data_IF_777663857516
#
_entry.id   IF_777663857516
#
_cell.length_a   1.000
_cell.length_b   1.000
_cell.length_c   1.000
_cell.angle_alpha   90.00
_cell.angle_beta   90.00
_cell.angle_gamma   90.00
#
_symmetry.space_group_name_H-M   'P 1'
#
loop_
_entity.id
_entity.type
_entity.pdbx_description
1 polymer ?
#
# COMPACT_ATOMS: atom_id res chain seq x y z
N UNK A 1 -29.67 9.72 -12.80
CA UNK A 1 -28.57 10.95 -13.18
C UNK A 1 -28.28 11.81 -11.73
N UNK A 2 -27.34 11.52 -10.63
CA UNK A 2 -27.13 12.12 -9.52
C UNK A 2 -25.82 12.42 -10.36
N UNK A 3 -25.51 13.92 -10.18
CA UNK A 3 -24.44 14.77 -10.54
C UNK A 3 -22.94 14.14 -9.52
N UNK A 4 -22.41 13.82 -9.68
CA UNK A 4 -21.15 13.79 -8.99
C UNK A 4 -20.44 14.89 -8.54
N UNK A 5 -20.57 15.18 -7.42
CA UNK A 5 -19.87 16.99 -7.25
C UNK A 5 -18.43 16.86 -7.32
N UNK A 6 -18.26 17.24 -8.15
CA UNK A 6 -16.47 17.71 -8.84
C UNK A 6 -15.94 18.29 -7.68
N UNK A 7 -16.80 18.79 -6.71
CA UNK A 7 -15.80 19.82 -5.53
C UNK A 7 -14.99 19.08 -4.81
N UNK A 8 -14.96 17.62 -4.47
CA UNK A 8 -14.90 16.70 -2.88
C UNK A 8 -13.21 16.40 -3.48
N UNK A 9 -12.89 16.54 -4.57
CA UNK A 9 -11.32 16.00 -4.90
C UNK A 9 -10.48 17.38 -5.32
N UNK A 10 -11.00 18.49 -5.28
CA UNK A 10 -10.35 19.88 -5.75
C UNK A 10 -9.78 20.28 -4.89
N UNK A 11 -8.86 19.50 -4.32
CA UNK A 11 -7.83 20.27 -3.54
C UNK A 11 -6.87 21.71 -4.00
N UNK A 12 -7.17 22.46 -4.19
CA UNK A 12 -6.81 23.37 -5.09
C UNK A 12 -7.08 24.61 -5.92
N UNK A 13 -7.41 25.20 -5.42
CA UNK A 13 -7.98 26.53 -6.51
C UNK A 13 -6.53 26.60 -7.45
N UNK A 14 -6.61 26.87 -8.38
CA UNK A 14 -5.33 26.89 -9.71
C UNK A 14 -4.90 28.24 -9.49
N UNK A 15 -5.31 28.70 -8.51
CA UNK A 15 -4.39 30.08 -8.44
C UNK A 15 -3.94 30.35 -6.65
N UNK A 16 -3.74 29.35 -6.14
CA UNK A 16 -3.77 29.49 -4.85
C UNK A 16 -2.09 28.86 -4.22
N UNK A 17 -1.20 29.90 -3.91
CA UNK A 17 -0.01 29.71 -2.93
C UNK A 17 0.08 28.37 -1.83
N UNK A 18 0.40 27.51 -2.80
CA UNK A 18 0.52 25.87 -1.98
C UNK A 18 1.40 26.63 -0.75
N UNK A 19 2.00 27.44 -0.37
CA UNK A 19 2.87 27.58 0.46
C UNK A 19 2.94 28.19 1.95
N UNK A 20 1.27 28.59 2.05
CA UNK A 20 1.05 29.27 2.96
C UNK A 20 -0.07 28.60 4.37
N UNK A 21 -0.32 27.30 3.71
CA UNK A 21 -0.91 26.96 5.53
C UNK A 21 0.05 25.26 5.45
N UNK A 22 0.97 25.65 7.04
CA UNK A 22 1.89 24.75 7.08
C UNK A 22 0.96 23.03 7.10
N UNK A 23 2.22 22.32 6.93
CA UNK A 23 0.79 20.28 6.41
C UNK A 23 0.81 20.36 7.70
N UNK A 24 -0.49 19.58 7.99
CA UNK A 24 -1.03 19.22 9.37
C UNK A 24 0.06 18.20 9.48
N UNK A 25 0.82 17.87 10.95
CA UNK A 25 1.42 17.08 11.57
C UNK A 25 0.44 15.61 11.64
N UNK A 26 1.23 14.61 10.97
CA UNK A 26 0.76 13.12 11.41
C UNK A 26 0.35 12.40 12.52
N UNK A 27 -0.54 12.17 12.58
CA UNK A 27 -0.84 11.57 13.95
C UNK A 27 0.01 10.37 14.15
N UNK A 28 0.41 10.18 15.68
CA UNK A 28 0.29 8.14 15.43
C UNK A 28 -0.40 7.51 15.99
N UNK A 29 -0.37 6.28 15.03
CA UNK A 29 -1.88 5.70 15.25
C UNK A 29 -1.98 4.80 16.71
N UNK A 30 -3.25 4.49 16.72
CA UNK A 30 -3.44 3.63 18.03
C UNK A 30 -2.97 1.89 17.59
N UNK A 31 -2.21 1.05 18.92
CA UNK A 31 -0.88 0.40 18.72
C UNK A 31 -2.05 -0.97 18.38
N UNK A 32 -3.41 -1.35 19.19
CA UNK A 32 -4.35 -2.30 18.73
C UNK A 32 -4.97 -2.04 17.71
N UNK A 33 -5.36 -1.07 17.06
CA UNK A 33 -5.86 -0.72 16.04
C UNK A 33 -4.89 -0.97 14.77
N UNK A 34 -3.33 -0.82 14.55
CA UNK A 34 -2.68 -1.48 13.98
C UNK A 34 -2.42 -3.11 14.26
N UNK A 35 -2.63 -3.26 15.32
CA UNK A 35 -2.17 -4.55 15.20
C UNK A 35 -3.33 -5.51 14.88
N UNK A 36 -4.81 -5.06 14.51
CA UNK A 36 -6.00 -5.56 14.02
C UNK A 36 -5.78 -5.52 12.91
N UNK A 37 -5.74 -4.41 12.00
CA UNK A 37 -5.31 -4.49 10.95
C UNK A 37 -3.76 -5.32 10.18
N UNK A 38 -2.83 -5.15 10.81
CA UNK A 38 -1.66 -6.30 10.55
C UNK A 38 -2.31 -7.70 10.47
N UNK A 39 -3.16 -8.32 11.55
CA UNK A 39 -3.56 -9.36 11.47
C UNK A 39 -4.76 -9.58 9.99
N UNK A 40 -5.59 -8.87 9.71
CA UNK A 40 -6.44 -9.11 8.79
C UNK A 40 -5.25 -8.81 7.32
N UNK A 41 -4.59 -8.42 7.15
CA UNK A 41 -3.61 -8.51 5.85
C UNK A 41 -2.56 -9.99 5.92
N UNK A 42 -2.15 -10.04 7.01
CA UNK A 42 -1.42 -11.31 7.17
C UNK A 42 -2.28 -12.32 7.14
N UNK A 43 -3.63 -12.71 7.59
CA UNK A 43 -4.33 -13.67 7.26
C UNK A 43 -4.55 -13.80 5.55
N UNK A 44 -4.60 -12.48 4.49
CA UNK A 44 -4.52 -12.53 3.29
C UNK A 44 -3.48 -13.29 2.53
N UNK A 45 -2.07 -13.30 3.43
CA UNK A 45 -0.92 -13.42 3.09
C UNK A 45 -0.54 -14.88 3.38
N UNK A 46 -0.87 -15.05 4.31
CA UNK A 46 -1.14 -16.71 4.67
C UNK A 46 -1.93 -17.43 3.83
N UNK A 47 -3.26 -17.30 3.72
CA UNK A 47 -4.27 -18.07 2.41
C UNK A 47 -3.26 -18.07 1.49
N UNK A 48 -3.05 -16.83 1.04
CA UNK A 48 -2.37 -16.71 -0.27
C UNK A 48 -1.07 -17.94 -0.41
N UNK A 49 -0.46 -17.82 0.36
CA UNK A 49 1.13 -19.09 0.52
C UNK A 49 0.68 -19.83 0.98
N UNK A 50 -0.31 -20.49 1.35
CA UNK A 50 -0.85 -21.57 2.32
C UNK A 50 -0.29 -21.97 3.59
N UNK A 51 0.22 -21.13 4.28
CA UNK A 51 1.14 -21.31 5.63
C UNK A 51 -0.14 -21.05 6.82
N UNK A 52 0.22 -21.32 7.88
CA UNK A 52 -0.69 -21.22 9.17
C UNK A 52 -0.40 -19.98 10.05
N UNK A 53 -1.63 -19.04 10.32
CA UNK A 53 -1.49 -18.13 10.60
C UNK A 53 -1.38 -17.98 12.53
N UNK A 54 -1.34 -19.26 12.90
CA UNK A 54 -1.10 -19.15 14.87
C UNK A 54 -0.43 -18.65 15.51
N UNK A 55 1.24 -18.68 14.38
CA UNK A 55 2.45 -18.46 14.95
C UNK A 55 2.12 -16.65 15.35
N UNK A 56 1.79 -16.14 13.92
CA UNK A 56 1.44 -14.76 13.97
C UNK A 56 0.79 -14.03 14.85
N UNK A 57 -0.74 -14.82 15.04
CA UNK A 57 -1.40 -14.36 16.06
C UNK A 57 -0.69 -14.30 17.08
N UNK A 58 0.12 -15.40 17.73
CA UNK A 58 0.67 -15.43 19.28
C UNK A 58 1.66 -14.38 19.36
N UNK A 59 2.72 -14.46 18.05
CA UNK A 59 3.27 -12.67 18.14
C UNK A 59 2.84 -11.38 18.27
N UNK A 60 1.81 -11.73 17.76
CA UNK A 60 0.80 -10.16 17.91
C UNK A 60 0.62 -10.21 19.11
N UNK A 61 -0.33 -11.24 19.72
CA UNK A 61 -0.69 -10.78 21.34
C UNK A 61 0.59 -10.14 22.21
N UNK A 62 1.74 -11.30 21.71
CA UNK A 62 2.77 -10.79 22.62
C UNK A 62 2.82 -9.75 22.76
N UNK A 63 3.21 -8.87 21.11
CA UNK A 63 3.54 -7.69 21.35
C UNK A 63 2.68 -6.74 21.62
N UNK A 64 1.54 -7.06 21.86
CA UNK A 64 0.29 -6.26 22.16
C UNK A 64 0.63 -5.87 23.48
N UNK A 65 1.32 -6.87 24.54
CA UNK A 65 1.47 -6.47 26.16
C UNK A 65 2.96 -5.95 25.88
N UNK A 66 3.64 -6.17 25.37
CA UNK A 66 4.81 -5.16 25.12
C UNK A 66 5.32 -4.43 24.70
N UNK A 67 5.05 -3.90 23.69
CA UNK A 67 5.03 -2.94 22.80
C UNK A 67 4.73 -1.57 23.48
N UNK A 68 4.03 -1.62 24.37
CA UNK A 68 3.23 -0.15 24.82
C UNK A 68 4.49 0.84 25.55
N UNK A 69 5.46 0.02 25.66
CA UNK A 69 6.85 1.16 26.18
C UNK A 69 7.36 1.32 24.84
N UNK A 70 7.21 0.54 23.67
CA UNK A 70 7.92 1.24 22.17
C UNK A 70 6.88 2.22 21.58
N UNK A 71 5.96 1.89 22.04
CA UNK A 71 4.37 3.19 21.45
C UNK A 71 4.50 4.05 22.41
N UNK A 72 4.89 4.38 23.45
CA UNK A 72 5.22 5.44 24.36
C UNK A 72 6.32 5.95 23.51
N UNK A 73 7.15 5.89 23.53
CA UNK A 73 8.60 6.18 22.75
C UNK A 73 8.14 7.15 21.77
N UNK A 74 7.64 5.97 20.49
CA UNK A 74 7.11 6.73 18.92
C UNK A 74 6.32 8.17 19.50
N UNK A 75 5.25 7.96 20.57
CA UNK A 75 4.50 8.78 21.08
C UNK A 75 5.55 10.29 21.10
N UNK A 76 6.28 10.20 21.91
CA UNK A 76 7.62 10.88 22.33
C UNK A 76 7.84 11.82 21.24
N UNK A 77 8.64 10.76 20.31
CA UNK A 77 9.17 11.60 19.42
C UNK A 77 8.39 12.10 18.51
N UNK A 78 6.96 11.75 18.86
CA UNK A 78 6.46 12.17 17.70
C UNK A 78 5.61 13.87 18.30
N UNK A 79 5.86 13.93 19.79
CA UNK A 79 5.70 15.29 19.90
C UNK A 79 6.61 16.15 19.84
N UNK A 80 7.82 16.17 19.98
CA UNK A 80 8.80 16.99 19.48
C UNK A 80 8.97 16.85 17.98
N UNK A 81 8.79 16.11 17.14
CA UNK A 81 8.98 16.16 15.45
C UNK A 81 7.79 16.91 14.85
N UNK A 82 8.12 17.99 14.10
CA UNK A 82 6.81 18.24 13.27
C UNK A 82 6.08 17.05 12.43
N UNK A 83 7.04 16.19 11.91
CA UNK A 83 7.11 15.22 11.47
C UNK A 83 7.92 13.72 11.74
N UNK A 84 7.51 13.06 12.89
CA UNK A 84 7.67 11.66 12.85
C UNK A 84 7.99 10.67 11.81
N UNK A 85 7.02 11.09 10.74
CA UNK A 85 6.98 9.35 9.94
C UNK A 85 8.76 9.28 9.45
N UNK A 86 9.15 10.69 9.29
CA UNK A 86 10.42 11.03 8.59
C UNK A 86 11.64 10.58 9.22
N UNK A 87 11.50 10.42 10.56
CA UNK A 87 12.59 9.52 11.50
C UNK A 87 12.75 8.56 11.18
N UNK A 88 11.59 7.86 10.82
CA UNK A 88 11.68 6.32 10.53
C UNK A 88 12.01 5.52 8.92
N UNK A 89 10.70 6.21 8.33
CA UNK A 89 10.38 5.86 7.26
C UNK A 89 11.63 6.08 6.16
N UNK A 90 11.78 7.40 5.85
CA UNK A 90 12.91 7.79 4.86
C UNK A 90 14.16 7.33 5.04
N UNK A 91 14.79 7.29 6.25
CA UNK A 91 16.07 6.01 6.06
C UNK A 91 15.75 4.70 6.06
N UNK A 92 14.29 3.96 6.54
CA UNK A 92 14.43 2.47 6.15
C UNK A 92 14.33 2.27 5.06
N UNK A 93 12.91 2.87 4.42
CA UNK A 93 12.59 2.85 2.96
C UNK A 93 12.85 3.39 1.53
N UNK A 94 13.93 4.71 2.24
CA UNK A 94 14.27 5.23 0.79
C UNK A 94 16.16 4.80 0.81
N UNK A 95 16.24 5.41 2.21
CA UNK A 95 17.95 5.54 2.20
C UNK A 95 18.76 4.02 2.11
N UNK A 96 18.02 3.03 3.00
CA UNK A 96 18.93 1.61 3.19
C UNK A 96 18.43 0.77 2.16
N UNK A 97 17.66 1.52 1.00
CA UNK A 97 17.48 0.36 -0.45
C UNK A 97 18.78 0.70 -1.29
N UNK A 98 19.60 -0.29 -1.69
CA UNK A 98 20.53 0.09 -2.46
C UNK A 98 20.66 -0.09 -3.95
N UNK A 99 18.90 0.21 -3.81
CA UNK A 99 18.69 -0.04 -5.73
C UNK A 99 18.48 1.16 -6.03
N UNK A 100 18.71 1.66 -7.58
CA UNK A 100 18.31 2.75 -8.02
C UNK A 100 16.93 3.76 -7.47
N UNK A 101 17.20 5.13 -7.27
CA UNK A 101 16.59 5.78 -6.34
C UNK A 101 15.60 6.20 -6.77
N UNK A 102 15.71 6.97 -8.55
CA UNK A 102 14.33 7.02 -9.35
C UNK A 102 13.62 6.09 -9.78
N UNK A 103 13.50 4.85 -9.20
CA UNK A 103 13.01 3.49 -9.85
C UNK A 103 12.44 2.78 -8.98
N UNK A 104 12.20 3.10 -7.29
CA UNK A 104 12.10 2.41 -6.54
C UNK A 104 11.18 2.50 -5.23
N UNK A 105 10.18 3.28 -5.26
CA UNK A 105 9.24 3.25 -4.64
C UNK A 105 7.59 3.65 -4.65
N UNK A 106 6.75 2.69 -4.16
CA UNK A 106 5.35 3.12 -3.44
C UNK A 106 4.37 1.91 -3.25
N UNK A 107 3.22 1.67 -2.23
CA UNK A 107 2.41 0.92 -2.06
C UNK A 107 1.67 0.22 -3.03
N UNK A 108 0.78 -0.97 -3.10
CA UNK A 108 -0.39 -1.77 -3.35
C UNK A 108 -0.58 -2.99 -2.72
N UNK A 109 -1.91 -3.25 -2.82
CA UNK A 109 -2.67 -4.23 -2.62
C UNK A 109 -2.55 -5.64 -3.48
N UNK A 110 -2.57 -7.07 -3.03
CA UNK A 110 -2.58 -8.16 -3.50
C UNK A 110 -4.09 -9.04 -3.13
N UNK A 111 -4.91 -9.60 -3.89
CA UNK A 111 -6.27 -10.54 -3.78
C UNK A 111 -5.89 -11.94 -4.55
N UNK A 112 -6.43 -12.86 -3.56
CA UNK A 112 -6.50 -14.08 -4.22
C UNK A 112 -7.04 -14.64 -5.92
N UNK A 113 -6.03 -15.48 -6.44
CA UNK A 113 -6.80 -16.19 -7.54
C UNK A 113 -8.24 -16.91 -7.76
N UNK A 114 -9.01 -16.12 -8.38
CA UNK A 114 -10.57 -16.76 -8.55
C UNK A 114 -10.13 -17.84 -9.72
N UNK A 115 -10.81 -18.85 -10.04
CA UNK A 115 -10.94 -19.95 -11.29
C UNK A 115 -12.24 -19.79 -12.23
N UNK A 116 -12.18 -18.76 -13.26
CA UNK A 116 -13.63 -19.26 -14.33
C UNK A 116 -13.11 -20.09 -15.30
N UNK A 117 -14.39 -20.70 -15.26
CA UNK A 117 -14.47 -21.58 -16.46
C UNK A 117 -14.55 -20.84 -18.04
N UNK A 118 -15.44 -19.77 -18.23
CA UNK A 118 -15.71 -19.06 -19.04
C UNK A 118 -15.98 -17.82 -19.04
N UNK A 119 -15.72 -16.89 -20.06
CA UNK A 119 -15.62 -15.38 -20.12
C UNK A 119 -16.95 -15.23 -19.80
N UNK A 120 -18.00 -15.80 -20.37
CA UNK A 120 -19.78 -15.48 -19.78
C UNK A 120 -19.66 -15.72 -18.47
N UNK A 121 -18.94 -16.57 -18.17
CA UNK A 121 -18.94 -16.96 -16.22
C UNK A 121 -18.03 -15.65 -15.38
N UNK A 122 -17.36 -15.12 -16.45
CA UNK A 122 -16.68 -13.71 -15.98
C UNK A 122 -17.22 -12.21 -16.08
N UNK A 123 -18.50 -12.22 -16.77
CA UNK A 123 -19.20 -11.29 -16.95
C UNK A 123 -20.75 -11.33 -16.62
N UNK A 124 -21.18 -12.28 -16.31
CA UNK A 124 -22.99 -12.18 -16.50
C UNK A 124 -23.38 -12.25 -14.91
N UNK A 125 -22.98 -11.90 -14.01
CA UNK A 125 -22.88 -11.75 -12.49
C UNK A 125 -23.20 -10.44 -11.69
N UNK A 126 -24.14 -10.45 -11.37
CA UNK A 126 -24.18 -9.52 -9.86
C UNK A 126 -23.45 -9.62 -8.74
N UNK A 127 -23.76 -11.05 -8.35
CA UNK A 127 -22.08 -11.27 -7.05
C UNK A 127 -21.23 -10.28 -7.66
N UNK A 128 -20.64 -10.20 -8.83
CA UNK A 128 -19.34 -9.56 -9.24
C UNK A 128 -19.46 -8.51 -9.64
N UNK A 129 -20.44 -7.68 -9.59
CA UNK A 129 -20.90 -6.35 -9.50
C UNK A 129 -20.92 -6.03 -7.85
N UNK A 130 -21.84 -7.00 -7.10
CA UNK A 130 -21.10 -6.34 -5.66
C UNK A 130 -19.90 -6.88 -5.30
N UNK A 131 -19.05 -7.79 -5.40
CA UNK A 131 -18.07 -7.80 -4.88
C UNK A 131 -17.01 -6.54 -5.62
N UNK A 132 -17.15 -6.45 -6.93
CA UNK A 132 -16.10 -5.25 -7.32
C UNK A 132 -16.86 -3.64 -6.21
N UNK A 133 -17.45 -3.59 -6.27
CA UNK A 133 -18.56 -2.36 -5.17
C UNK A 133 -17.94 -2.29 -3.88
N UNK A 134 -17.89 -3.44 -3.69
CA UNK A 134 -17.82 -3.54 -1.95
C UNK A 134 -15.84 -3.73 -2.06
N UNK A 135 -15.08 -4.07 -3.01
CA UNK A 135 -13.63 -3.61 -3.35
C UNK A 135 -13.37 -1.95 -3.37
N UNK A 136 -14.30 -1.56 -4.42
CA UNK A 136 -14.17 -0.33 -4.58
C UNK A 136 -13.88 0.54 -3.34
N UNK A 137 -15.24 0.26 -2.27
CA UNK A 137 -15.32 0.94 -1.03
C UNK A 137 -14.31 0.77 -0.38
N UNK A 138 -13.79 -0.60 -0.21
CA UNK A 138 -12.69 -0.99 0.74
C UNK A 138 -11.71 -0.26 0.60
N UNK A 139 -11.08 0.23 -0.74
CA UNK A 139 -9.89 0.92 -1.52
C UNK A 139 -10.42 2.26 -1.24
N UNK A 140 -11.15 3.14 -1.47
CA UNK A 140 -11.49 4.02 -1.15
C UNK A 140 -11.13 4.31 0.89
N UNK A 141 -11.52 3.48 1.46
CA UNK A 141 -12.02 4.22 3.17
C UNK A 141 -10.44 3.70 3.07
N UNK A 142 -9.68 2.74 2.86
CA UNK A 142 -8.02 2.49 3.29
C UNK A 142 -7.29 3.42 2.52
N UNK A 143 -7.39 3.99 1.72
CA UNK A 143 -7.25 4.96 0.95
C UNK A 143 -7.42 6.61 1.52
N UNK A 144 -8.48 6.95 1.78
CA UNK A 144 -8.93 8.16 3.09
C UNK A 144 -8.27 7.97 4.66
N UNK A 145 -7.65 6.28 4.87
CA UNK A 145 -6.96 6.24 6.27
C UNK A 145 -5.63 6.36 6.27
N UNK A 146 -5.19 6.27 4.92
CA UNK A 146 -3.56 6.65 4.57
C UNK A 146 -3.22 8.02 4.36
N UNK A 147 -4.07 8.83 3.66
CA UNK A 147 -4.19 10.22 3.59
C UNK A 147 -4.01 11.10 4.97
N UNK A 148 -5.15 10.58 5.99
CA UNK A 148 -4.84 10.79 7.11
C UNK A 148 -4.02 10.92 7.75
N UNK A 149 -2.98 9.70 7.84
CA UNK A 149 -2.06 9.47 8.22
C UNK A 149 -2.53 7.66 9.34
N UNK A 150 -3.41 7.40 9.53
CA UNK A 150 -4.12 6.51 10.10
C UNK A 150 -3.23 4.61 9.27
N UNK A 151 -2.91 5.23 8.29
CA UNK A 151 -2.19 3.87 7.81
C UNK A 151 -0.76 2.99 8.49
N UNK A 152 -0.64 1.81 8.59
CA UNK A 152 -0.21 0.45 9.56
C UNK A 152 0.67 0.80 8.97
N UNK A 153 1.76 1.03 8.07
CA UNK A 153 3.31 0.89 7.15
C UNK A 153 3.92 1.54 7.83
N UNK A 154 3.90 3.13 8.25
CA UNK A 154 4.97 4.18 8.74
C UNK A 154 4.56 3.62 10.58
N UNK A 155 3.91 3.47 10.81
CA UNK A 155 3.64 2.80 12.30
C UNK A 155 4.63 1.59 12.52
N UNK A 156 4.09 0.16 11.46
CA UNK A 156 4.84 -0.60 11.66
C UNK A 156 6.10 -0.59 11.79
N UNK A 157 6.65 -0.04 10.70
CA UNK A 157 8.09 0.62 10.26
C UNK A 157 8.81 1.27 11.35
N UNK A 158 8.09 2.31 12.42
CA UNK A 158 8.75 3.15 13.23
C UNK A 158 8.67 1.57 14.70
N UNK A 159 7.90 0.79 14.80
CA UNK A 159 8.02 0.40 16.15
C UNK A 159 8.96 -1.08 15.51
N UNK A 160 9.08 -1.26 14.47
CA UNK A 160 10.08 -2.08 14.22
C UNK A 160 11.37 -1.47 14.49
N UNK A 161 11.92 -0.58 13.90
CA UNK A 161 13.17 0.67 14.14
C UNK A 161 13.42 0.30 15.51
N UNK A 162 12.54 1.18 16.48
CA UNK A 162 12.60 1.34 17.59
C UNK A 162 12.88 -0.10 18.44
N UNK A 163 12.47 -0.95 18.04
CA UNK A 163 12.70 -2.31 18.34
C UNK A 163 14.05 -2.77 18.16
N UNK A 164 14.47 -2.98 16.61
CA UNK A 164 15.76 -3.02 16.32
C UNK A 164 16.89 -1.94 17.36
N UNK A 165 16.59 -0.77 17.84
CA UNK A 165 17.14 0.31 18.69
C UNK A 165 17.62 -0.12 19.96
N UNK A 166 16.40 -0.49 20.29
CA UNK A 166 16.39 -1.06 22.08
C UNK A 166 17.21 -2.32 21.98
N UNK A 167 17.09 -2.87 21.27
CA UNK A 167 18.00 -3.98 21.14
C UNK A 167 19.75 -3.74 21.48
N UNK A 168 19.89 -2.84 20.34
CA UNK A 168 21.60 -2.55 20.13
C UNK A 168 21.63 -1.51 21.22
N UNK A 169 21.02 -1.04 21.86
CA UNK A 169 20.89 0.08 23.09
C UNK A 169 20.80 -1.35 24.59
N UNK A 170 21.34 -2.40 24.06
CA UNK A 170 20.83 -3.33 25.31
C UNK A 170 19.62 -3.11 26.14
N UNK A 171 18.55 -2.48 26.21
CA UNK A 171 17.27 -2.34 26.63
C UNK A 171 16.70 -3.55 26.92
N UNK A 172 16.56 -4.25 25.81
CA UNK A 172 15.82 -5.46 25.46
C UNK A 172 17.12 -6.60 24.33
N UNK A 173 16.82 -7.45 25.03
CA UNK A 173 17.53 -8.90 24.54
C UNK A 173 17.42 -9.30 23.08
N UNK A 174 16.34 -9.02 22.70
CA UNK A 174 16.16 -9.84 21.48
C UNK A 174 14.86 -8.63 20.69
N UNK A 175 14.70 -8.51 19.32
CA UNK A 175 13.58 -7.91 18.73
C UNK A 175 12.18 -8.89 18.80
N UNK A 176 10.93 -8.35 19.16
CA UNK A 176 10.00 -9.41 19.46
C UNK A 176 9.64 -9.57 18.41
N UNK A 177 9.16 -11.11 18.48
CA UNK A 177 8.64 -11.86 17.41
C UNK A 177 7.76 -11.31 16.48
N UNK A 178 6.57 -10.33 16.48
CA UNK A 178 6.31 -9.65 15.23
C UNK A 178 7.01 -9.44 14.27
N UNK A 179 7.90 -9.04 14.60
CA UNK A 179 9.24 -8.16 13.79
C UNK A 179 10.05 -9.27 13.01
N UNK A 180 10.32 -10.44 13.57
CA UNK A 180 11.46 -11.24 12.84
C UNK A 180 9.96 -12.61 12.58
N UNK A 181 8.39 -12.45 12.48
CA UNK A 181 7.89 -13.26 12.23
C UNK A 181 7.94 -13.11 10.13
N UNK A 182 7.77 -14.13 9.58
CA UNK A 182 7.68 -14.03 8.05
C UNK A 182 6.54 -13.84 7.65
N UNK A 183 5.68 -13.42 7.84
CA UNK A 183 4.36 -12.66 7.79
C UNK A 183 4.63 -11.32 7.33
N UNK A 184 5.29 -10.77 8.47
CA UNK A 184 5.69 -9.38 8.55
C UNK A 184 6.51 -9.38 7.66
N UNK A 185 7.57 -9.83 7.42
CA UNK A 185 8.97 -9.64 6.28
C UNK A 185 7.63 -9.67 4.90
N UNK A 186 6.84 -10.56 4.67
CA UNK A 186 5.65 -10.96 3.36
C UNK A 186 5.12 -9.55 2.90
N UNK A 187 4.58 -9.07 4.52
CA UNK A 187 3.67 -7.80 4.18
C UNK A 187 4.66 -6.48 3.75
N UNK A 188 5.75 -6.43 4.34
CA UNK A 188 6.57 -5.66 3.80
C UNK A 188 7.29 -5.80 2.35
N UNK A 189 7.14 -6.59 1.84
CA UNK A 189 7.35 -6.88 0.38
C UNK A 189 6.70 -6.67 -0.50
N UNK A 190 7.19 -5.86 -1.38
CA UNK A 190 6.14 -4.64 -1.95
C UNK A 190 6.33 -5.52 -3.99
N UNK A 191 5.66 -6.71 -4.18
CA UNK A 191 5.61 -7.21 -5.67
C UNK A 191 5.40 -6.64 -7.01
N UNK A 192 3.95 -5.88 -6.25
CA UNK A 192 3.81 -4.88 -7.40
C UNK A 192 4.16 -3.58 -6.87
N UNK A 193 4.42 -2.09 -7.12
CA UNK A 193 4.51 -0.95 -6.65
C UNK A 193 3.62 0.20 -8.07
N UNK A 194 3.17 0.45 -7.25
CA UNK A 194 1.80 1.88 -7.85
C UNK A 194 2.22 2.88 -7.35
N UNK A 195 1.96 3.86 -8.57
CA UNK A 195 1.77 5.31 -7.88
C UNK A 195 0.89 6.12 -9.25
N UNK A 196 -0.13 6.70 -8.73
CA UNK A 196 -0.74 7.82 -9.43
C UNK A 196 -0.39 9.28 -9.60
N UNK A 197 0.53 9.49 -10.91
CA UNK A 197 0.98 10.78 -11.26
C UNK A 197 0.10 11.57 -12.31
N UNK A 198 -1.11 12.22 -11.63
CA UNK A 198 -1.83 13.19 -12.95
C UNK A 198 -1.00 14.17 -13.40
N UNK A 199 -0.59 14.38 -14.61
CA UNK A 199 -0.24 15.97 -15.01
C UNK A 199 -1.06 16.44 -15.88
N UNK A 200 -1.43 17.90 -16.20
CA UNK A 200 -2.24 18.85 -17.23
C UNK A 200 -1.60 18.47 -18.53
N UNK A 201 0.05 18.57 -18.09
CA UNK A 201 0.84 18.16 -19.13
C UNK A 201 0.53 17.25 -20.35
N UNK A 202 -0.14 17.47 -21.65
CA UNK A 202 -0.27 16.27 -22.33
C UNK A 202 1.09 15.75 -22.94
N UNK A 203 0.92 14.15 -22.86
CA UNK A 203 2.04 12.70 -22.92
C UNK A 203 2.85 13.23 -22.32
N UNK A 204 2.83 13.68 -20.97
CA UNK A 204 3.71 13.23 -19.71
C UNK A 204 3.70 12.13 -18.87
N UNK A 205 4.14 11.80 -18.88
CA UNK A 205 4.03 10.37 -17.40
C UNK A 205 5.67 9.88 -16.68
N UNK A 206 5.19 9.94 -15.18
CA UNK A 206 6.08 9.51 -14.53
C UNK A 206 6.40 7.73 -14.62
N UNK A 207 7.58 7.10 -14.69
CA UNK A 207 7.82 5.94 -14.89
C UNK A 207 9.06 5.57 -13.28
N UNK A 208 9.01 3.77 -13.33
CA UNK A 208 10.03 3.68 -12.34
C UNK A 208 9.69 2.08 -12.46
N UNK A 209 11.12 1.30 -11.75
CA UNK A 209 11.21 0.13 -11.74
C UNK A 209 10.70 -0.88 -10.99
N UNK A 210 10.36 -2.14 -10.74
CA UNK A 210 10.39 -2.79 -9.62
C UNK A 210 11.08 -2.91 -8.17
N UNK A 211 10.72 -2.65 -7.20
CA UNK A 211 11.38 -2.51 -5.66
C UNK A 211 11.57 -3.73 -5.41
N UNK A 212 11.12 -5.09 -5.73
CA UNK A 212 11.61 -6.14 -5.84
C UNK A 212 12.07 -7.17 -6.47
N UNK A 213 13.13 -7.79 -6.87
CA UNK A 213 13.70 -8.45 -8.17
C UNK A 213 12.99 -9.54 -9.05
N UNK A 214 11.76 -9.64 -8.37
CA UNK A 214 10.39 -10.65 -9.13
C UNK A 214 9.21 -10.03 -9.19
N UNK A 215 9.05 -8.50 -8.85
CA UNK A 215 8.05 -7.55 -9.30
C UNK A 215 8.02 -6.06 -10.23
N UNK A 216 6.90 -5.87 -10.26
CA UNK A 216 6.62 -4.31 -11.16
C UNK A 216 6.10 -3.19 -10.56
N UNK A 217 6.73 -2.31 -11.27
CA UNK A 217 6.79 -0.81 -10.89
C UNK A 217 5.30 -0.41 -12.22
N UNK A 218 4.31 0.39 -11.69
CA UNK A 218 3.49 0.95 -12.36
C UNK A 218 3.43 2.00 -12.22
N UNK A 219 3.45 2.72 -12.97
CA UNK A 219 2.62 4.28 -12.17
C UNK A 219 1.81 4.49 -13.26
N UNK A 220 0.73 5.48 -13.33
CA UNK A 220 0.18 6.05 -13.91
C UNK A 220 -0.82 7.22 -14.24
N UNK A 221 -0.83 7.55 -15.15
CA UNK A 221 -1.50 9.40 -15.31
C UNK A 221 -2.77 8.89 -15.80
N UNK A 222 -3.71 9.54 -14.96
CA UNK A 222 -5.35 9.69 -15.30
C UNK A 222 -5.52 10.63 -16.44
N UNK A 223 -5.94 10.81 -17.72
CA UNK A 223 -6.37 11.94 -18.37
C UNK A 223 -7.83 11.57 -19.24
N UNK A 224 -8.26 12.67 -19.34
CA UNK A 224 -9.86 12.72 -19.85
C UNK A 224 -10.69 11.88 -20.31
N UNK A 225 -9.70 11.23 -21.44
CA UNK A 225 -10.24 9.95 -22.40
C UNK A 225 -9.26 8.77 -22.56
N UNK A 226 -8.38 8.83 -21.72
CA UNK A 226 -7.44 7.83 -21.49
C UNK A 226 -6.54 7.60 -20.38
N UNK A 227 -6.08 6.73 -19.94
CA UNK A 227 -4.73 6.21 -18.57
C UNK A 227 -3.65 5.91 -19.59
N UNK A 228 -2.23 6.21 -18.98
CA UNK A 228 -1.09 6.57 -19.36
C UNK A 228 -0.55 5.22 -18.43
N UNK A 229 -0.25 4.29 -18.96
CA UNK A 229 0.41 3.36 -17.70
C UNK A 229 2.08 3.29 -18.12
N UNK A 230 2.84 3.29 -17.20
CA UNK A 230 4.62 3.00 -16.92
C UNK A 230 4.50 1.85 -16.68
N UNK A 231 4.59 0.74 -16.90
CA UNK A 231 5.29 -0.99 -16.15
C UNK A 231 6.25 -1.02 -16.55
N UNK A 232 7.16 -1.65 -15.71
CA UNK A 232 8.23 -1.72 -15.10
C UNK A 232 8.42 -3.58 -15.02
N UNK A 233 9.51 -4.40 -15.43
CA UNK A 233 10.10 -5.85 -14.72
C UNK A 233 11.12 -5.97 -15.24
N UNK A 234 11.87 -6.27 -14.23
CA UNK A 234 13.31 -7.18 -14.78
C UNK A 234 13.47 -8.50 -15.28
N UNK A 235 14.02 -8.12 -16.29
CA UNK A 235 14.51 -8.83 -17.88
C UNK A 235 14.65 -9.97 -17.24
N UNK A 236 15.68 -10.05 -16.02
CA UNK A 236 16.27 -11.23 -15.36
C UNK A 236 15.14 -11.87 -14.60
N UNK A 237 14.17 -11.46 -14.48
CA UNK A 237 13.02 -12.60 -13.77
C UNK A 237 12.27 -13.39 -14.56
N UNK A 238 12.17 -14.60 -14.55
CA UNK A 238 11.80 -15.68 -15.33
C UNK A 238 10.23 -15.41 -15.03
N UNK A 239 9.72 -14.80 -13.60
CA UNK A 239 8.38 -15.07 -13.32
C UNK A 239 7.84 -13.67 -13.70
N UNK A 240 8.29 -12.49 -13.88
CA UNK A 240 7.70 -11.30 -13.95
C UNK A 240 7.88 -11.08 -16.33
N UNK A 241 6.80 -10.35 -16.56
CA UNK A 241 6.69 -9.97 -17.76
C UNK A 241 6.05 -8.84 -18.44
N UNK A 242 7.10 -7.39 -18.21
CA UNK A 242 6.22 -6.12 -18.18
C UNK A 242 5.33 -6.06 -19.60
N UNK A 243 5.05 -6.88 -20.69
CA UNK A 243 4.38 -6.76 -21.57
C UNK A 243 3.41 -7.57 -21.25
N UNK A 244 3.18 -8.71 -20.51
CA UNK A 244 2.09 -9.50 -20.06
C UNK A 244 1.28 -8.59 -19.15
N UNK A 245 1.93 -8.16 -18.28
CA UNK A 245 1.15 -7.11 -17.42
C UNK A 245 0.52 -6.06 -17.98
N UNK A 246 1.43 -5.49 -18.39
CA UNK A 246 0.15 -4.41 -19.66
C UNK A 246 -0.51 -5.09 -20.15
N UNK A 247 -0.24 -5.99 -20.85
CA UNK A 247 -2.17 -6.75 -21.82
C UNK A 247 -3.21 -7.11 -20.47
N UNK A 248 -2.73 -7.50 -19.48
CA UNK A 248 -3.63 -7.48 -18.42
C UNK A 248 -4.04 -6.88 -17.75
N UNK A 249 -3.60 -5.78 -17.47
CA UNK A 249 -4.07 -4.64 -17.36
C UNK A 249 -4.91 -3.78 -17.84
N UNK A 250 -4.82 -3.45 -19.47
CA UNK A 250 -5.58 -3.28 -20.69
C UNK A 250 -6.66 -4.19 -20.71
N UNK A 251 -6.72 -5.84 -20.21
CA UNK A 251 -7.79 -6.33 -20.67
C UNK A 251 -9.09 -6.33 -19.46
N UNK A 252 -7.95 -6.35 -18.30
CA UNK A 252 -8.86 -6.02 -16.44
C UNK A 252 -10.02 -4.43 -16.99
N UNK A 253 -9.15 -3.26 -17.66
CA UNK A 253 -10.42 -2.42 -17.61
C UNK A 253 -11.19 -2.59 -18.85
N UNK A 254 -11.07 -3.07 -19.48
CA UNK A 254 -12.28 -3.36 -20.58
C UNK A 254 -13.30 -4.46 -20.21
N UNK A 255 -12.78 -5.05 -19.27
CA UNK A 255 -14.16 -6.56 -18.45
C UNK A 255 -14.31 -5.60 -17.42
N UNK A 256 -13.27 -4.51 -16.93
CA UNK A 256 -14.18 -3.70 -15.69
C UNK A 256 -15.67 -2.81 -16.52
N UNK A 257 -14.85 -2.48 -17.41
CA UNK A 257 -15.77 -1.34 -18.18
C UNK A 257 -17.32 -1.93 -18.52
N UNK A 258 -16.95 -3.45 -19.33
CA UNK A 258 -18.33 -3.91 -19.43
C UNK A 258 -18.96 -4.50 -18.33
N UNK A 259 -18.82 -4.93 -17.23
CA UNK A 259 -19.24 -5.43 -16.01
C UNK A 259 -20.28 -4.33 -15.82
N UNK A 260 -19.73 -2.73 -15.48
CA UNK A 260 -20.21 -1.26 -15.08
C UNK A 260 -21.05 -1.25 -16.25
N UNK A 261 -21.28 -1.46 -17.42
CA UNK A 261 -22.36 -1.06 -18.76
C UNK A 261 -23.27 -2.04 -18.50
N UNK A 262 -23.44 -3.24 -18.55
CA UNK A 262 -24.81 -4.07 -18.30
C UNK A 262 -26.00 -3.45 -17.39
N UNK A 263 -25.79 -2.72 -16.59
CA UNK A 263 -26.70 -2.21 -15.12
C UNK A 263 -26.97 -0.99 -15.71
N UNK A 264 -26.95 0.06 -16.97
CA UNK A 264 -27.91 0.78 -17.62
C UNK A 264 -28.60 0.81 -18.19
#
# INVERSE_FOLDING_TARGET
>A
MGAVNKEALSIGNAKGDWYEAPLPKPPVPDLQSTLSKYLDYAKVIAIAKRVPIANTERAVQKFASQGSSIQRRLEQIAENEPNWINCFWLPEMYLSVRLALPVNTNPAYIFPQQAFKTRKDQIECKVKREKFDVAVERQAAVTRENITGHGIDNHLCALSTLAREAVADGKIDQPPELFTDPLFDELMRFPLSTSQVTTTVADTFLCYGPVVPDGYGSAYNLQNDHIIFAVSAFKRCAKTSAYAFKEAIRQSLIDMRELLAESS
#
